data_IF_561375809118
#
_entry.id   IF_561375809118
#
_cell.length_a   1.000
_cell.length_b   1.000
_cell.length_c   1.000
_cell.angle_alpha   90.00
_cell.angle_beta   90.00
_cell.angle_gamma   90.00
#
_symmetry.space_group_name_H-M   'P 1'
#
loop_
_entity.id
_entity.type
_entity.pdbx_description
1 polymer ?
#
# COMPACT_ATOMS: atom_id res chain seq x y z
N UNK A 1 11.90 9.48 17.04
CA UNK A 1 11.18 8.60 16.44
C UNK A 1 10.78 9.87 15.31
N UNK A 2 10.11 9.43 14.27
CA UNK A 2 9.71 10.32 13.05
C UNK A 2 8.41 10.32 12.55
N UNK A 3 7.75 10.61 13.29
CA UNK A 3 6.32 10.06 13.22
C UNK A 3 5.51 9.93 11.20
N UNK A 4 5.03 10.61 11.14
CA UNK A 4 4.06 10.03 9.59
C UNK A 4 3.50 8.99 9.67
N UNK A 5 2.93 8.44 10.19
CA UNK A 5 1.58 7.64 10.52
C UNK A 5 0.28 7.79 9.07
N UNK A 6 0.05 7.32 7.86
CA UNK A 6 -0.34 7.88 6.85
C UNK A 6 -1.61 6.59 6.37
N UNK A 7 -2.46 7.02 5.85
CA UNK A 7 -3.63 6.57 5.31
C UNK A 7 -3.16 6.56 3.46
N UNK A 8 -2.89 5.46 2.63
CA UNK A 8 -2.52 5.55 1.22
C UNK A 8 -4.31 4.23 0.32
N UNK A 9 -4.26 4.93 -0.17
CA UNK A 9 -5.34 4.57 -1.10
C UNK A 9 -4.99 3.61 -2.20
N UNK A 10 -5.40 1.95 -2.71
CA UNK A 10 -4.86 1.37 -3.45
C UNK A 10 -4.16 1.65 -4.83
N UNK A 11 -4.42 3.35 -5.48
CA UNK A 11 -3.88 4.10 -6.35
C UNK A 11 -2.97 4.18 -5.98
N UNK A 12 -2.68 4.49 -4.67
CA UNK A 12 -0.97 4.98 -4.24
C UNK A 12 -1.50 6.39 -3.84
N UNK A 13 -2.51 7.10 -3.62
CA UNK A 13 -2.64 8.81 -3.07
C UNK A 13 -2.40 8.19 -1.24
N UNK A 14 -1.90 9.60 -1.13
CA UNK A 14 -2.45 9.97 0.68
C UNK A 14 -3.40 10.55 0.75
N UNK A 15 -4.34 10.13 1.37
CA UNK A 15 -5.42 10.06 1.88
C UNK A 15 -5.20 10.94 3.21
N UNK A 16 -4.84 10.60 4.22
CA UNK A 16 -4.22 11.48 5.69
C UNK A 16 -2.65 10.70 5.97
N UNK A 17 -1.70 12.36 6.74
CA UNK A 17 -0.77 11.66 7.07
C UNK A 17 -0.43 12.79 8.34
N UNK A 18 -0.20 11.74 10.05
CA UNK A 18 0.41 12.73 10.73
C UNK A 18 1.48 13.62 10.59
N UNK A 19 1.50 14.32 11.67
CA UNK A 19 2.62 15.37 11.87
C UNK A 19 4.15 14.58 12.61
N UNK A 20 5.21 15.07 11.60
CA UNK A 20 6.78 14.21 11.79
C UNK A 20 6.77 14.42 13.38
N UNK A 21 6.69 15.84 14.09
CA UNK A 21 6.94 15.94 15.05
C UNK A 21 5.91 16.22 16.67
N UNK A 22 4.82 15.53 16.43
CA UNK A 22 3.18 15.85 16.97
C UNK A 22 2.93 14.49 17.71
N UNK A 23 2.46 14.60 19.07
CA UNK A 23 1.26 13.28 19.22
C UNK A 23 -0.14 14.05 18.67
N UNK A 24 -0.82 13.11 17.39
CA UNK A 24 -1.56 12.84 16.98
C UNK A 24 -3.07 11.87 17.00
N UNK A 25 -3.48 11.92 16.55
CA UNK A 25 -4.83 10.68 15.97
C UNK A 25 -5.45 11.04 14.61
N UNK A 26 -5.35 10.41 13.88
CA UNK A 26 -5.47 10.57 12.26
C UNK A 26 -6.66 9.76 11.74
N UNK A 27 -7.67 10.21 11.32
CA UNK A 27 -8.51 9.74 10.44
C UNK A 27 -9.33 9.63 9.50
N UNK A 28 -9.18 8.91 8.61
CA UNK A 28 -10.11 8.66 7.27
C UNK A 28 -10.78 8.16 7.15
N UNK A 29 -11.83 8.15 5.83
CA UNK A 29 -12.75 8.05 5.18
C UNK A 29 -12.02 7.20 4.00
N UNK A 30 -12.47 5.69 3.84
CA UNK A 30 -11.86 5.00 2.90
C UNK A 30 -12.99 4.46 2.14
N UNK A 31 -13.00 4.43 0.89
CA UNK A 31 -13.53 3.48 0.02
C UNK A 31 -12.87 2.56 -0.49
N UNK A 32 -13.87 1.37 -0.17
CA UNK A 32 -13.56 -0.31 -0.28
C UNK A 32 -13.47 -0.89 -1.42
N UNK A 33 -14.43 0.03 -1.95
CA UNK A 33 -14.94 -0.63 -3.81
C UNK A 33 -14.24 0.10 -4.67
N UNK A 34 -12.65 0.84 -4.11
CA UNK A 34 -12.35 1.28 -5.15
C UNK A 34 -11.03 0.00 -5.37
N UNK A 35 -10.79 -0.82 -4.19
CA UNK A 35 -9.85 -2.18 -4.34
C UNK A 35 -10.44 -3.28 -5.66
N UNK A 36 -11.74 -3.56 -5.49
CA UNK A 36 -11.71 -4.04 -6.68
C UNK A 36 -11.51 -3.69 -8.22
N UNK A 37 -11.80 -2.09 -8.11
CA UNK A 37 -11.87 -1.16 -9.51
C UNK A 37 -9.74 -1.37 -9.87
N UNK A 38 -9.64 -1.33 -8.78
CA UNK A 38 -7.97 -0.93 -8.99
C UNK A 38 -7.11 -2.66 -9.29
N UNK A 39 -7.70 -4.04 -9.10
CA UNK A 39 -7.44 -4.73 -8.84
C UNK A 39 -7.70 -5.39 -10.46
N UNK A 40 -9.06 -4.95 -11.06
CA UNK A 40 -9.04 -5.07 -12.60
C UNK A 40 -8.59 -4.28 -13.18
N UNK A 41 -8.19 -3.11 -12.61
CA UNK A 41 -7.54 -2.38 -13.56
C UNK A 41 -6.28 -2.37 -14.19
N UNK A 42 -5.07 -2.59 -12.99
CA UNK A 42 -4.08 -3.49 -12.69
C UNK A 42 -4.11 -5.00 -12.99
N UNK A 43 -3.63 -5.72 -13.68
CA UNK A 43 -3.77 -6.67 -14.15
C UNK A 43 -2.51 -7.78 -13.57
N UNK A 44 -2.18 -7.09 -12.50
CA UNK A 44 -1.18 -7.61 -11.52
C UNK A 44 -1.31 -9.35 -11.06
N UNK A 45 -2.74 -9.87 -10.67
CA UNK A 45 -2.76 -10.53 -10.59
C UNK A 45 -2.92 -11.79 -11.59
N UNK A 46 -3.23 -11.43 -12.87
CA UNK A 46 -3.19 -11.93 -14.05
C UNK A 46 -1.42 -12.33 -14.55
N UNK A 47 -0.94 -11.31 -14.86
CA UNK A 47 0.09 -11.06 -15.39
C UNK A 47 1.48 -11.56 -14.41
N UNK A 48 1.16 -11.50 -13.54
CA UNK A 48 2.74 -12.03 -12.09
C UNK A 48 2.92 -13.45 -12.89
N UNK A 49 4.11 -13.51 -12.47
CA UNK A 49 5.37 -14.95 -12.86
C UNK A 49 5.68 -15.75 -12.01
N UNK A 50 5.28 -15.89 -11.36
CA UNK A 50 5.65 -16.55 -9.13
C UNK A 50 6.98 -17.57 -9.78
N UNK A 51 6.96 -18.27 -10.96
CA UNK A 51 8.27 -18.97 -11.17
C UNK A 51 9.59 -18.07 -11.58
N UNK A 52 9.34 -17.22 -11.38
CA UNK A 52 10.55 -15.95 -12.12
C UNK A 52 11.04 -15.43 -10.44
N UNK A 53 10.29 -15.36 -9.60
CA UNK A 53 10.53 -14.86 -8.29
C UNK A 53 11.53 -15.38 -7.17
N UNK A 54 12.42 -16.44 -7.41
CA UNK A 54 13.41 -17.03 -7.05
C UNK A 54 14.14 -16.32 -6.17
N UNK A 55 15.07 -15.81 -6.56
CA UNK A 55 15.63 -14.78 -5.68
C UNK A 55 15.22 -14.14 -5.13
N UNK A 56 13.88 -13.18 -5.01
CA UNK A 56 13.19 -12.56 -4.43
C UNK A 56 13.06 -12.91 -2.96
N UNK A 57 12.90 -14.58 -2.72
CA UNK A 57 12.45 -15.27 -2.24
C UNK A 57 13.05 -15.84 -1.35
N UNK A 58 14.30 -15.92 -1.79
CA UNK A 58 15.39 -16.73 -0.72
C UNK A 58 15.99 -15.56 0.35
N UNK A 59 16.20 -16.74 1.77
CA UNK A 59 16.94 -15.85 2.14
C UNK A 59 18.57 -15.83 2.43
N UNK A 60 18.96 -14.73 2.52
CA UNK A 60 20.63 -14.14 2.18
C UNK A 60 21.18 -14.66 3.18
N UNK A 61 22.32 -15.10 3.20
CA UNK A 61 23.16 -15.70 3.97
C UNK A 61 23.94 -14.71 5.27
#
# INVERSE_FOLDING_TARGET
FYGQSYFVDPRGQFIAEASRDKDEVVVAEMDLDLIEEVRRTWQFYRDRRPDTYGDMTEQLP
#
